data_IF_792401047210
#
_entry.id   IF_792401047210
#
_cell.length_a   1.000
_cell.length_b   1.000
_cell.length_c   1.000
_cell.angle_alpha   90.00
_cell.angle_beta   90.00
_cell.angle_gamma   90.00
#
_symmetry.space_group_name_H-M   'P 1'
#
loop_
_entity.id
_entity.type
_entity.pdbx_description
1 polymer ?
#
# COMPACT_ATOMS: atom_id res chain seq x y z
N UNK A 1 6.29 -2.97 -40.64
CA UNK A 1 6.76 -4.10 -39.72
C UNK A 1 5.80 -3.53 -38.54
N UNK A 2 4.88 -4.25 -38.44
CA UNK A 2 4.05 -4.30 -37.38
C UNK A 2 4.28 -3.68 -35.75
N UNK A 3 3.80 -2.30 -35.89
CA UNK A 3 3.69 -1.74 -34.36
C UNK A 3 2.59 -2.83 -33.12
N UNK A 4 2.80 -3.50 -32.56
CA UNK A 4 1.70 -3.73 -31.11
C UNK A 4 2.72 -3.84 -30.44
N UNK A 5 3.00 -2.67 -29.60
CA UNK A 5 3.40 -2.56 -28.38
C UNK A 5 2.77 -2.82 -26.56
N UNK A 6 1.75 -3.58 -27.30
CA UNK A 6 0.70 -3.97 -26.06
C UNK A 6 1.19 -4.80 -25.69
N UNK A 7 1.65 -5.92 -25.79
CA UNK A 7 1.86 -7.39 -25.28
C UNK A 7 3.35 -7.59 -24.65
N UNK A 8 3.75 -6.78 -24.63
CA UNK A 8 5.05 -6.71 -24.30
C UNK A 8 5.26 -5.51 -23.02
N UNK A 9 4.03 -5.45 -22.21
CA UNK A 9 4.07 -4.21 -21.26
C UNK A 9 5.74 -4.40 -20.44
N UNK A 10 6.99 -4.02 -20.38
CA UNK A 10 8.04 -3.70 -19.55
C UNK A 10 8.15 -3.93 -17.97
N UNK A 11 6.37 -3.97 -17.73
CA UNK A 11 6.36 -3.34 -16.37
C UNK A 11 6.44 -4.94 -15.56
N UNK A 12 6.08 -5.79 -16.37
CA UNK A 12 6.26 -7.52 -15.64
C UNK A 12 7.03 -8.06 -15.45
N UNK A 13 8.49 -7.60 -16.55
CA UNK A 13 9.53 -8.25 -16.45
C UNK A 13 10.27 -8.13 -15.37
N UNK A 14 9.95 -6.66 -14.64
CA UNK A 14 10.87 -6.39 -13.29
C UNK A 14 10.38 -7.09 -11.89
N UNK A 15 9.14 -7.92 -12.10
CA UNK A 15 8.82 -8.56 -11.08
C UNK A 15 9.52 -10.17 -11.17
N UNK A 16 10.20 -10.35 -12.31
CA UNK A 16 10.72 -11.54 -12.47
C UNK A 16 12.50 -11.56 -12.12
N UNK A 17 12.90 -9.74 -12.46
CA UNK A 17 14.24 -10.12 -12.60
C UNK A 17 15.01 -9.36 -11.40
N UNK A 18 14.08 -8.36 -10.28
CA UNK A 18 14.25 -7.79 -9.16
C UNK A 18 13.71 -8.35 -7.88
N UNK A 19 14.74 -7.90 -7.46
CA UNK A 19 14.67 -9.39 -5.89
C UNK A 19 13.57 -8.18 -5.32
N UNK A 20 13.65 -7.45 -4.73
CA UNK A 20 12.40 -6.14 -4.53
C UNK A 20 11.20 -6.40 -4.92
N UNK A 21 11.14 -6.40 -6.17
CA UNK A 21 9.42 -6.87 -6.81
C UNK A 21 9.01 -7.99 -6.61
N UNK A 22 9.74 -9.39 -6.21
CA UNK A 22 9.33 -10.77 -5.85
C UNK A 22 8.64 -10.46 -3.82
N UNK A 23 9.31 -9.44 -3.24
CA UNK A 23 8.49 -8.98 -1.96
C UNK A 23 7.44 -8.34 -2.09
N UNK A 24 7.06 -7.09 -2.97
CA UNK A 24 6.00 -6.67 -3.35
C UNK A 24 4.92 -7.62 -3.45
N UNK A 25 5.10 -8.46 -4.94
CA UNK A 25 4.02 -9.33 -5.27
C UNK A 25 3.65 -10.09 -4.61
N UNK A 26 4.35 -10.72 -3.61
CA UNK A 26 4.19 -11.72 -2.09
C UNK A 26 3.27 -10.60 -1.08
N UNK A 27 3.56 -9.15 -1.06
CA UNK A 27 3.03 -8.20 -0.07
C UNK A 27 1.68 -8.42 -0.47
N UNK A 28 1.51 -8.41 -1.91
CA UNK A 28 0.23 -7.97 -2.59
C UNK A 28 -0.81 -9.22 -2.32
N UNK A 29 -0.20 -10.47 -2.77
CA UNK A 29 -0.98 -11.64 -2.37
C UNK A 29 -1.19 -11.87 -0.96
N UNK A 30 -0.37 -11.68 -0.15
CA UNK A 30 -0.84 -11.77 1.47
C UNK A 30 -1.90 -10.58 1.29
N UNK A 31 -1.98 -9.41 1.11
CA UNK A 31 -2.78 -8.36 1.33
C UNK A 31 -4.38 -8.68 0.29
N UNK A 32 -4.25 -9.35 -0.31
CA UNK A 32 -5.43 -9.81 -1.31
C UNK A 32 -6.34 -11.00 -0.41
N UNK A 33 -5.38 -11.68 0.30
CA UNK A 33 -6.05 -12.88 0.80
C UNK A 33 -6.14 -12.48 2.16
N UNK A 34 -5.56 -11.45 2.68
CA UNK A 34 -6.62 -11.18 4.19
C UNK A 34 -7.58 -10.67 3.78
N UNK A 35 -8.30 -10.14 2.61
CA UNK A 35 -9.03 -9.57 2.57
C UNK A 35 -9.92 -10.07 1.75
N UNK A 36 -9.98 -11.01 0.97
CA UNK A 36 -10.51 -11.80 0.98
C UNK A 36 -11.12 -12.97 2.12
N UNK A 37 -10.32 -13.29 2.81
CA UNK A 37 -10.81 -14.54 3.82
C UNK A 37 -11.81 -13.49 4.96
N UNK A 38 -11.68 -11.87 5.14
CA UNK A 38 -12.23 -11.07 6.05
C UNK A 38 -13.17 -11.14 4.60
N UNK A 39 -13.56 -11.11 3.96
CA UNK A 39 -15.02 -10.91 2.84
C UNK A 39 -16.34 -12.25 3.13
N UNK A 40 -15.27 -13.53 2.96
CA UNK A 40 -15.64 -14.82 2.83
C UNK A 40 -16.21 -15.16 4.54
N UNK A 41 -15.24 -14.77 5.57
CA UNK A 41 -15.50 -14.57 6.98
C UNK A 41 -16.97 -14.44 7.57
N UNK A 42 -17.25 -12.80 6.35
CA UNK A 42 -18.62 -12.21 6.16
C UNK A 42 -19.78 -12.96 5.62
N UNK A 43 -19.57 -12.99 4.86
CA UNK A 43 -20.96 -13.69 3.93
C UNK A 43 -21.62 -14.95 4.92
N UNK A 44 -21.01 -15.43 5.60
CA UNK A 44 -21.92 -16.22 6.64
C UNK A 44 -22.25 -15.62 8.16
N UNK A 45 -23.35 -15.84 8.19
CA UNK A 45 -24.11 -15.08 9.57
C UNK A 45 -22.27 -14.96 10.84
N UNK A 46 -21.76 -13.84 10.68
CA UNK A 46 -20.46 -13.70 11.84
C UNK A 46 -19.23 -14.66 11.27
N UNK A 47 -17.98 -14.02 11.54
CA UNK A 47 -16.62 -14.41 10.94
C UNK A 47 -16.58 -15.87 11.58
N UNK A 48 -16.18 -17.18 10.79
CA UNK A 48 -15.87 -17.88 10.85
C UNK A 48 -14.56 -18.11 11.70
N UNK A 49 -14.31 -18.44 12.66
CA UNK A 49 -12.93 -18.63 13.33
C UNK A 49 -12.03 -19.30 12.66
N UNK A 50 -12.25 -20.20 11.47
CA UNK A 50 -11.45 -20.66 10.53
C UNK A 50 -10.56 -19.32 9.17
N UNK A 51 -11.67 -18.38 8.52
CA UNK A 51 -11.50 -17.64 7.89
C UNK A 51 -10.68 -15.93 8.74
N UNK A 52 -11.36 -15.98 10.46
CA UNK A 52 -10.40 -14.95 10.81
C UNK A 52 -8.99 -15.19 10.80
N UNK A 53 -8.78 -16.66 11.15
CA UNK A 53 -7.77 -17.36 11.98
C UNK A 53 -6.37 -16.62 10.39
N UNK A 54 -7.24 -17.65 9.69
CA UNK A 54 -6.40 -17.16 7.77
C UNK A 54 -6.49 -16.29 7.54
N UNK A 55 -7.34 -15.22 7.56
CA UNK A 55 -6.85 -14.01 7.66
C UNK A 55 -5.32 -13.00 8.50
N UNK A 56 -5.58 -13.41 9.56
CA UNK A 56 -4.51 -12.44 10.46
C UNK A 56 -3.35 -12.91 10.38
N UNK A 57 -3.17 -14.71 9.61
CA UNK A 57 -1.94 -15.45 9.60
C UNK A 57 -1.60 -14.49 8.12
N UNK A 58 -2.21 -14.78 7.65
CA UNK A 58 -2.40 -14.11 5.70
C UNK A 58 -1.62 -12.56 6.23
N UNK A 59 -2.44 -11.57 6.96
CA UNK A 59 -1.74 -10.61 7.23
C UNK A 59 -0.11 -10.71 8.60
N UNK A 60 0.00 -11.45 9.14
CA UNK A 60 1.16 -11.16 9.83
C UNK A 60 2.00 -12.53 8.70
N UNK A 61 2.01 -13.01 7.78
CA UNK A 61 3.46 -13.80 6.56
C UNK A 61 3.29 -11.86 6.11
N UNK A 62 2.52 -11.46 5.36
CA UNK A 62 2.58 -10.45 4.78
C UNK A 62 3.07 -9.37 5.08
N UNK A 63 3.29 -8.84 6.67
CA UNK A 63 4.05 -8.38 7.32
C UNK A 63 5.13 -8.14 7.45
N UNK A 64 5.79 -9.75 7.24
CA UNK A 64 6.90 -10.09 6.57
C UNK A 64 7.78 -10.15 5.67
N UNK A 65 6.99 -9.77 5.03
CA UNK A 65 7.60 -10.02 3.11
C UNK A 65 7.62 -7.90 2.39
N UNK A 66 6.46 -7.45 3.78
CA UNK A 66 6.88 -5.95 3.15
C UNK A 66 5.96 -4.84 3.94
N UNK A 67 6.92 -3.98 4.51
CA UNK A 67 6.00 -2.65 5.74
C UNK A 67 4.99 -2.35 4.61
N UNK A 68 5.08 -1.94 3.55
CA UNK A 68 3.28 -1.71 3.00
C UNK A 68 2.17 -2.26 3.67
N UNK A 69 2.36 -3.23 3.71
CA UNK A 69 1.14 -4.23 4.61
C UNK A 69 1.03 -4.20 5.89
N UNK A 70 1.33 -2.88 6.99
CA UNK A 70 0.96 -2.33 7.94
C UNK A 70 -0.46 -1.57 7.60
N UNK A 71 -0.66 -1.04 6.34
CA UNK A 71 -2.18 -0.55 6.32
C UNK A 71 -3.01 -1.58 5.86
N UNK A 72 -2.64 -3.16 5.91
CA UNK A 72 -4.30 -4.10 5.59
C UNK A 72 -4.93 -4.10 6.82
N UNK A 73 -4.88 -3.92 8.29
CA UNK A 73 -5.52 -3.77 9.08
C UNK A 73 -6.81 -2.75 9.38
N UNK A 74 -6.09 -1.12 8.68
CA UNK A 74 -7.19 -0.50 8.55
C UNK A 74 -8.05 -0.28 7.22
N UNK A 75 -7.39 -0.86 6.48
CA UNK A 75 -8.04 -1.10 4.92
C UNK A 75 -9.38 -1.99 5.35
N UNK A 76 -9.28 -3.13 5.91
CA UNK A 76 -10.04 -4.56 6.15
C UNK A 76 -11.12 -3.76 7.13
N UNK A 77 -10.63 -2.29 8.26
CA UNK A 77 -11.57 -2.01 8.61
C UNK A 77 -12.55 -0.75 8.38
N UNK A 78 -12.09 -0.15 7.17
CA UNK A 78 -12.73 0.86 6.23
C UNK A 78 -13.88 -0.37 5.15
N UNK A 79 -13.22 -1.26 4.76
CA UNK A 79 -13.73 -1.84 3.90
C UNK A 79 -15.50 -2.42 4.34
N UNK A 80 -15.12 -3.35 5.83
CA UNK A 80 -16.33 -3.30 6.83
C UNK A 80 -17.25 -2.38 7.06
N UNK A 81 -16.52 -0.93 7.18
CA UNK A 81 -17.80 0.65 7.55
C UNK A 81 -18.05 0.13 6.60
N UNK A 82 -17.39 0.45 5.17
CA UNK A 82 -18.47 1.00 3.56
C UNK A 82 -19.34 -0.22 3.32
N UNK A 83 -18.96 -1.69 3.05
CA UNK A 83 -19.50 -1.91 2.51
C UNK A 83 -20.52 -3.45 3.13
N UNK A 84 -20.38 -3.58 4.79
CA UNK A 84 -21.01 -4.18 5.44
C UNK A 84 -21.79 -4.27 6.63
N UNK A 85 -20.86 -3.12 7.53
CA UNK A 85 -21.52 -2.64 8.79
C UNK A 85 -22.38 -1.32 8.93
N UNK A 86 -22.03 -0.97 7.34
CA UNK A 86 -22.54 0.69 7.30
C UNK A 86 -22.46 1.87 8.03
N UNK A 87 -21.45 1.58 9.22
CA UNK A 87 -20.68 2.76 10.33
C UNK A 87 -19.70 2.20 11.25
N UNK A 88 -18.93 2.53 11.65
CA UNK A 88 -17.84 2.86 12.38
C UNK A 88 -18.19 2.05 13.75
N UNK A 89 -19.46 2.37 14.59
CA UNK A 89 -19.69 2.38 16.15
C UNK A 89 -20.03 0.87 15.33
N UNK A 90 -20.59 0.43 14.27
CA UNK A 90 -21.60 -1.30 14.37
C UNK A 90 -20.76 -2.15 14.02
N UNK A 91 -19.61 -1.60 12.90
CA UNK A 91 -18.27 -2.43 12.57
C UNK A 91 -17.45 -3.32 13.72
N UNK A 92 -16.78 -2.00 14.63
CA UNK A 92 -16.41 -1.85 15.90
C UNK A 92 -16.98 -3.51 17.15
N UNK A 93 -18.46 -2.90 17.04
CA UNK A 93 -19.29 -3.42 18.36
C UNK A 93 -18.95 -5.12 17.95
N UNK A 94 -19.55 -5.32 16.32
CA UNK A 94 -19.95 -6.65 15.75
C UNK A 94 -18.39 -7.57 15.77
N UNK A 95 -17.48 -7.03 15.51
CA UNK A 95 -15.84 -7.31 15.61
C UNK A 95 -14.67 -7.01 15.74
N UNK A 96 -14.99 -6.09 16.91
CA UNK A 96 -13.79 -5.93 17.87
C UNK A 96 -12.22 -7.37 17.66
N UNK A 97 -12.52 -8.13 18.32
CA UNK A 97 -11.85 -9.11 18.60
C UNK A 97 -10.95 -9.38 17.45
N UNK A 98 -11.93 -9.62 16.24
CA UNK A 98 -11.19 -9.90 14.73
C UNK A 98 -10.39 -8.42 14.88
N UNK A 99 -10.90 -7.18 14.58
CA UNK A 99 -9.29 -6.34 14.34
C UNK A 99 -8.47 -6.24 15.41
N UNK A 100 -8.68 -6.23 16.78
CA UNK A 100 -7.04 -6.51 17.69
C UNK A 100 -6.55 -7.85 17.22
N UNK A 101 -7.10 -8.79 16.76
CA UNK A 101 -6.36 -9.81 16.42
C UNK A 101 -5.33 -9.73 15.04
N UNK A 102 -6.39 -8.24 13.98
CA UNK A 102 -5.23 -7.87 12.89
C UNK A 102 -3.82 -6.86 13.20
N UNK A 103 -4.52 -6.14 14.04
CA UNK A 103 -3.74 -5.22 14.72
C UNK A 103 -2.47 -5.70 15.71
N UNK A 104 -2.71 -6.80 16.38
CA UNK A 104 -1.50 -7.58 16.98
C UNK A 104 -0.74 -8.12 16.01
N UNK A 105 -0.75 -8.44 14.34
CA UNK A 105 0.49 -8.44 14.37
C UNK A 105 0.88 -6.96 13.71
N UNK A 106 0.61 -6.06 13.87
CA UNK A 106 1.75 -4.97 14.05
C UNK A 106 2.79 -5.00 15.31
N UNK A 107 2.30 -6.12 16.40
CA UNK A 107 3.98 -5.94 17.08
C UNK A 107 5.22 -7.33 16.42
N UNK A 108 4.52 -8.01 15.49
CA UNK A 108 5.28 -8.43 14.85
C UNK A 108 6.52 -7.55 13.82
N UNK A 109 5.60 -7.06 13.24
CA UNK A 109 6.13 -5.80 12.34
C UNK A 109 7.28 -5.11 13.01
N UNK A 110 6.50 -4.62 14.63
CA UNK A 110 7.55 -3.81 15.13
C UNK A 110 8.80 -4.75 15.88
N UNK A 111 8.47 -6.02 16.13
CA UNK A 111 9.33 -6.89 16.53
C UNK A 111 10.57 -7.15 15.22
N UNK A 112 10.22 -7.22 14.01
CA UNK A 112 10.94 -6.89 13.18
C UNK A 112 11.95 -5.60 12.89
N UNK A 113 11.27 -4.52 12.63
CA UNK A 113 11.98 -3.72 12.77
C UNK A 113 12.83 -3.06 14.09
N UNK A 114 12.62 -3.53 14.98
CA UNK A 114 13.34 -3.56 16.08
C UNK A 114 14.73 -4.13 16.38
N UNK A 115 14.82 -5.30 15.69
CA UNK A 115 15.76 -6.93 15.16
C UNK A 115 16.42 -5.76 14.16
N UNK A 116 16.07 -5.78 13.12
CA UNK A 116 16.62 -5.20 11.74
C UNK A 116 17.19 -3.69 11.40
N UNK A 117 17.42 -3.01 12.80
CA UNK A 117 17.88 -1.28 12.76
C UNK A 117 16.87 -0.18 11.91
N UNK A 118 15.47 -0.24 12.46
CA UNK A 118 14.36 0.61 12.51
C UNK A 118 13.90 0.84 11.34
N UNK A 119 14.66 0.01 10.06
CA UNK A 119 14.17 -0.19 8.63
C UNK A 119 14.52 -1.09 7.93
N UNK A 120 13.86 -1.71 7.03
CA UNK A 120 14.33 -2.69 6.89
C UNK A 120 15.73 -2.79 5.35
N UNK A 121 17.07 -2.94 5.51
CA UNK A 121 17.98 -2.49 4.77
C UNK A 121 18.16 -1.17 4.92
N UNK A 122 18.00 0.02 5.77
CA UNK A 122 18.44 1.07 5.41
C UNK A 122 18.30 2.38 4.16
N UNK A 123 17.15 1.43 3.81
CA UNK A 123 16.57 1.78 2.53
C UNK A 123 15.59 2.93 2.47
N UNK A 124 14.66 3.26 3.56
CA UNK A 124 13.59 4.10 3.69
C UNK A 124 13.92 4.84 5.45
N UNK A 125 14.24 6.29 5.37
CA UNK A 125 14.21 6.93 6.50
C UNK A 125 15.30 8.20 6.14
N UNK A 126 14.28 9.20 6.96
CA UNK A 126 15.39 10.56 6.70
C UNK A 126 16.96 10.20 7.70
N UNK A 127 17.21 9.60 7.88
CA UNK A 127 18.47 9.01 8.56
C UNK A 127 19.47 8.68 7.65
N UNK A 128 19.17 9.59 6.60
CA UNK A 128 20.61 9.37 5.54
C UNK A 128 21.10 10.62 5.09
N UNK A 129 20.36 11.50 5.87
CA UNK A 129 20.92 13.37 5.22
C UNK A 129 20.02 13.62 4.09
N UNK A 130 18.68 13.04 3.98
CA UNK A 130 18.04 13.25 3.14
C UNK A 130 16.65 14.65 3.95
N UNK A 131 16.92 15.67 3.56
CA UNK A 131 15.84 16.70 4.44
C UNK A 131 14.27 16.36 3.47
N UNK A 132 13.53 16.43 4.56
CA UNK A 132 12.18 16.08 4.01
C UNK A 132 11.30 16.74 3.10
N UNK A 133 11.64 18.12 3.14
CA UNK A 133 10.93 18.92 2.14
C UNK A 133 11.46 18.94 0.67
N UNK A 134 12.69 18.65 -0.07
CA UNK A 134 13.40 18.36 -0.90
C UNK A 134 12.41 16.88 -1.37
N UNK A 135 12.45 15.94 -0.56
CA UNK A 135 11.81 14.88 -0.36
C UNK A 135 10.33 14.85 -1.34
N UNK A 136 9.34 15.35 -0.52
CA UNK A 136 8.32 15.44 -0.41
C UNK A 136 7.79 15.95 -2.31
N UNK A 137 8.91 17.25 -2.10
CA UNK A 137 8.75 17.91 -3.89
C UNK A 137 8.66 17.42 -4.79
N UNK A 138 9.74 16.07 -4.76
CA UNK A 138 10.56 14.95 -5.49
C UNK A 138 9.53 13.52 -5.77
N UNK A 139 8.83 13.50 -5.02
CA UNK A 139 7.59 12.69 -4.77
C UNK A 139 7.11 12.82 -5.41
N UNK A 140 6.55 14.08 -5.55
CA UNK A 140 5.06 14.29 -5.88
C UNK A 140 5.36 14.76 -7.42
N UNK A 141 6.51 14.93 -8.20
CA UNK A 141 7.41 14.96 -9.52
C UNK A 141 7.53 13.83 -9.78
N UNK A 142 8.12 12.52 -8.95
CA UNK A 142 7.99 11.70 -9.51
C UNK A 142 6.53 10.23 -9.55
N UNK A 143 5.80 10.61 -8.45
CA UNK A 143 4.23 10.08 -9.09
C UNK A 143 4.02 10.48 -10.38
N UNK A 144 4.21 11.64 -10.80
CA UNK A 144 3.22 11.97 -12.20
C UNK A 144 3.86 11.48 -12.95
N UNK A 145 5.71 11.49 -13.26
CA UNK A 145 6.59 11.00 -14.36
C UNK A 145 6.26 8.86 -14.11
N UNK A 146 5.97 8.55 -13.18
CA UNK A 146 5.77 7.48 -13.19
C UNK A 146 4.09 6.87 -13.90
N UNK A 147 2.79 7.80 -13.67
CA UNK A 147 1.67 7.95 -14.05
C UNK A 147 2.14 8.17 -15.66
N UNK A 148 2.74 9.46 -16.20
CA UNK A 148 3.02 9.38 -17.10
C UNK A 148 3.59 7.92 -18.18
N UNK A 149 4.69 7.13 -17.35
CA UNK A 149 5.23 6.22 -18.00
C UNK A 149 4.14 4.82 -17.83
N UNK A 150 3.24 4.83 -16.68
CA UNK A 150 2.31 3.75 -17.10
C UNK A 150 1.12 4.05 -18.49
N UNK A 151 1.38 5.63 -18.88
CA UNK A 151 0.36 5.97 -20.70
C UNK A 151 1.38 5.64 -21.22
N UNK A 152 2.55 5.76 -21.27
CA UNK A 152 3.56 5.82 -22.25
C UNK A 152 5.01 5.25 -22.10
N UNK A 153 4.88 3.97 -21.97
CA UNK A 153 6.41 3.51 -21.35
C UNK A 153 7.67 3.55 -22.37
N UNK A 154 8.31 4.85 -22.30
CA UNK A 154 9.32 5.18 -22.75
C UNK A 154 9.81 6.36 -22.28
N UNK A 155 11.35 6.52 -22.20
CA UNK A 155 12.15 5.81 -21.98
C UNK A 155 11.72 4.98 -20.72
N UNK A 156 11.87 3.60 -20.72
CA UNK A 156 12.41 2.88 -19.17
C UNK A 156 13.79 2.81 -18.79
N UNK A 157 14.11 3.92 -18.30
CA UNK A 157 15.76 3.93 -17.41
C UNK A 157 15.57 3.37 -15.87
N UNK A 158 16.46 2.33 -15.79
CA UNK A 158 16.51 1.72 -14.17
C UNK A 158 17.48 2.80 -13.32
N UNK A 159 17.61 4.22 -13.32
CA UNK A 159 17.65 5.06 -12.81
C UNK A 159 17.65 6.27 -13.35
N UNK A 160 16.55 7.30 -12.78
CA UNK A 160 15.96 8.55 -13.09
C UNK A 160 16.88 9.64 -13.04
N UNK A 161 17.49 9.38 -11.86
CA UNK A 161 18.57 10.45 -11.01
C UNK A 161 18.16 10.77 -9.66
N UNK A 162 18.70 11.38 -8.45
CA UNK A 162 17.99 11.95 -7.77
C UNK A 162 18.55 13.65 -8.13
N UNK A 163 18.06 14.04 -8.69
CA UNK A 163 17.80 15.26 -8.80
C UNK A 163 16.55 15.68 -7.26
N UNK A 164 17.03 16.18 -6.44
CA UNK A 164 15.80 16.70 -5.63
C UNK A 164 15.07 18.46 -5.54
N UNK A 165 14.37 18.08 -6.60
CA UNK A 165 13.59 19.50 -7.04
C UNK A 165 13.08 19.76 -5.77
N UNK A 166 13.24 21.12 -5.03
CA UNK A 166 13.05 21.62 -3.61
C UNK A 166 11.65 23.00 -4.37
N UNK A 167 10.95 23.23 -5.88
CA UNK A 167 11.03 24.32 -6.17
C UNK A 167 9.07 23.86 -6.45
N UNK A 168 8.70 24.53 -5.65
CA UNK A 168 6.83 24.62 -5.60
C UNK A 168 6.37 25.23 -6.97
N UNK A 169 6.70 26.01 -7.55
CA UNK A 169 6.24 26.40 -8.80
C UNK A 169 6.28 25.43 -10.18
N UNK A 170 7.24 23.69 -10.21
CA UNK A 170 7.39 22.81 -10.55
C UNK A 170 6.24 22.05 -10.03
N UNK A 171 5.59 21.92 -8.99
CA UNK A 171 4.69 21.12 -8.60
C UNK A 171 3.48 21.77 -8.26
N UNK A 172 3.13 22.27 -8.49
CA UNK A 172 1.60 22.95 -7.40
C UNK A 172 0.74 22.04 -8.72
N UNK A 173 0.62 21.83 -10.16
CA UNK A 173 -0.54 21.50 -10.45
C UNK A 173 -0.68 19.77 -9.91
N UNK A 174 0.75 19.01 -9.79
CA UNK A 174 0.42 17.76 -9.60
C UNK A 174 0.48 17.95 -8.00
N UNK A 175 0.48 18.47 -7.24
CA UNK A 175 0.14 18.44 -6.04
C UNK A 175 -1.26 18.81 -5.76
N UNK A 176 -1.59 19.93 -6.45
CA UNK A 176 -3.24 19.42 -6.71
C UNK A 176 -4.45 18.95 -7.19
N UNK A 177 -4.04 17.82 -8.13
CA UNK A 177 -4.36 16.82 -8.50
C UNK A 177 -4.22 15.57 -7.06
N UNK A 178 -3.10 15.34 -6.51
CA UNK A 178 -3.14 14.62 -5.36
C UNK A 178 -3.94 14.99 -4.23
N UNK A 179 -4.13 16.54 -4.01
CA UNK A 179 -4.91 17.03 -3.05
C UNK A 179 -6.94 16.75 -3.10
N UNK A 180 -6.92 17.03 -4.36
CA UNK A 180 -8.11 16.75 -4.69
C UNK A 180 -8.60 15.52 -4.66
N UNK A 181 -7.81 14.27 -5.08
CA UNK A 181 -8.12 12.84 -4.94
C UNK A 181 -7.88 12.43 -3.19
N UNK A 182 -7.39 13.15 -2.82
CA UNK A 182 -7.34 13.04 -1.16
C UNK A 182 -8.65 13.20 -0.55
N UNK A 183 -8.76 14.18 -0.93
CA UNK A 183 -10.04 15.32 -0.77
C UNK A 183 -11.20 14.77 -1.01
N UNK A 184 -11.31 14.17 -2.20
CA UNK A 184 -12.33 13.07 -2.78
C UNK A 184 -12.55 11.51 -1.66
N UNK A 185 -11.13 11.03 -1.82
CA UNK A 185 -11.41 10.02 -0.86
C UNK A 185 -11.85 10.05 0.62
N UNK A 186 -11.71 11.18 1.16
CA UNK A 186 -12.17 11.61 2.48
C UNK A 186 -13.49 11.97 2.84
N UNK A 187 -13.72 12.61 1.63
CA UNK A 187 -15.36 12.92 1.29
C UNK A 187 -15.90 11.92 1.34
N UNK A 188 -15.64 11.21 0.56
CA UNK A 188 -16.52 9.48 0.06
C UNK A 188 -16.84 8.97 1.33
N UNK A 189 -15.58 8.49 2.20
CA UNK A 189 -15.19 8.46 3.26
C UNK A 189 -16.47 8.85 4.48
N UNK A 190 -16.31 10.14 4.18
CA UNK A 190 -17.65 11.25 5.42
C UNK A 190 -18.81 10.87 5.39
N UNK A 191 -18.57 10.61 3.81
CA UNK A 191 -20.34 10.50 3.23
C UNK A 191 -21.10 9.61 3.58
N UNK A 192 -20.71 8.10 3.71
CA UNK A 192 -20.83 7.20 3.93
C UNK A 192 -21.43 6.37 5.24
#
# INVERSE_FOLDING_TARGET
MLRRPLTVHPLQTESVTYLSQRAESLAALFYLLTLFCFIRGVETHGIKTFWAGASILSCFVGMGCKETMVTAPVLVFLYDRTFVAGGFRKAWTARRTFYLGLSATWTGLAYLLATMGATRGGSAGFSHGVEWWPYVCSQCEAVVHYLRLGLWPSPLVFDYGQGLTASLRAIWPQALGLAALLGGTVYSLCLL
#
